data_IF_033430950243
#
_entry.id   IF_033430950243
#
_cell.length_a   1.000
_cell.length_b   1.000
_cell.length_c   1.000
_cell.angle_alpha   90.00
_cell.angle_beta   90.00
_cell.angle_gamma   90.00
#
_symmetry.space_group_name_H-M   'P 1'
#
loop_
_entity.id
_entity.type
_entity.pdbx_description
1 polymer ?
#
# COMPACT_ATOMS: atom_id res chain seq x y z
N UNK A 1 2.85 2.93 -11.57
CA UNK A 1 3.41 2.10 -12.19
C UNK A 1 3.73 0.92 -11.33
N UNK A 2 4.00 0.01 -11.76
CA UNK A 2 4.36 -1.12 -10.84
C UNK A 2 5.67 -1.42 -10.71
N UNK A 3 6.46 -2.18 -9.93
CA UNK A 3 7.48 -2.66 -9.84
C UNK A 3 7.91 -4.69 -10.05
N UNK A 4 8.25 -4.94 -11.14
CA UNK A 4 8.51 -6.09 -11.43
C UNK A 4 10.10 -6.66 -11.87
N UNK A 5 10.63 -7.15 -10.03
CA UNK A 5 12.06 -7.22 -10.50
C UNK A 5 12.81 -5.64 -9.95
N UNK A 6 13.59 -5.53 -10.76
CA UNK A 6 14.08 -4.46 -11.47
C UNK A 6 13.73 -3.31 -12.07
N UNK A 7 12.78 -3.78 -12.38
CA UNK A 7 12.51 -2.33 -13.51
C UNK A 7 10.97 -2.18 -12.86
N UNK A 8 10.40 -0.59 -12.87
CA UNK A 8 9.23 -0.10 -13.00
C UNK A 8 8.79 -0.31 -14.27
N UNK A 9 7.54 -0.65 -14.47
CA UNK A 9 6.80 -0.60 -15.52
C UNK A 9 5.65 0.34 -15.32
N UNK A 10 4.60 0.89 -16.48
CA UNK A 10 3.65 1.22 -16.25
C UNK A 10 2.15 0.42 -16.83
N UNK A 11 1.16 0.17 -15.72
CA UNK A 11 0.33 -0.71 -15.53
C UNK A 11 -0.97 0.25 -15.73
N UNK A 12 -2.19 -0.66 -15.24
CA UNK A 12 -3.22 -0.24 -15.78
C UNK A 12 -4.04 1.45 -15.08
N UNK A 13 -3.50 0.99 -13.65
CA UNK A 13 -3.55 2.46 -12.97
C UNK A 13 -3.06 3.92 -13.90
N UNK A 14 -1.87 4.13 -14.65
CA UNK A 14 -1.35 4.75 -14.90
C UNK A 14 -2.54 5.21 -16.38
N UNK A 15 -2.63 4.35 -16.74
CA UNK A 15 -3.84 4.56 -18.02
C UNK A 15 -5.12 5.84 -17.40
N UNK A 16 -5.50 4.23 -16.61
CA UNK A 16 -6.89 4.94 -15.55
C UNK A 16 -6.46 6.93 -15.17
N UNK A 17 -5.69 7.07 -14.83
CA UNK A 17 -4.97 7.94 -14.07
C UNK A 17 -5.22 9.14 -15.14
N UNK A 18 -4.79 9.29 -16.40
CA UNK A 18 -4.57 9.84 -17.31
C UNK A 18 -5.90 9.93 -18.45
N UNK A 19 -7.15 9.00 -18.04
CA UNK A 19 -8.43 8.99 -18.50
C UNK A 19 -9.12 9.62 -17.51
N UNK A 20 -8.75 10.04 -16.32
CA UNK A 20 -9.93 10.70 -15.23
C UNK A 20 -9.29 12.09 -15.82
N UNK A 21 -8.19 12.42 -15.75
CA UNK A 21 -7.56 13.51 -15.75
C UNK A 21 -7.90 14.64 -17.31
N UNK A 22 -8.59 13.75 -18.26
CA UNK A 22 -9.26 13.85 -18.70
C UNK A 22 -10.88 14.05 -19.00
N UNK A 23 -11.30 14.00 -17.41
CA UNK A 23 -12.43 14.45 -17.47
C UNK A 23 -13.58 13.30 -17.73
N UNK A 24 -12.61 11.74 -17.81
CA UNK A 24 -13.46 10.18 -17.74
C UNK A 24 -13.65 10.06 -16.47
N UNK A 25 -14.84 8.80 -16.20
CA UNK A 25 -15.32 8.19 -15.02
C UNK A 25 -14.48 7.08 -14.99
N UNK A 26 -13.56 6.46 -13.89
CA UNK A 26 -13.27 5.46 -13.43
C UNK A 26 -13.60 5.07 -12.69
N UNK A 27 -13.31 3.31 -12.64
CA UNK A 27 -13.85 2.74 -11.53
C UNK A 27 -12.51 1.64 -10.91
N UNK A 28 -11.98 1.84 -9.95
CA UNK A 28 -11.23 0.88 -9.07
C UNK A 28 -11.38 0.68 -7.78
N UNK A 29 -11.22 -0.79 -8.06
CA UNK A 29 -11.96 -2.00 -6.85
C UNK A 29 -10.41 -1.94 -5.73
N UNK A 30 -9.26 -1.72 -6.81
CA UNK A 30 -7.76 -2.36 -5.72
C UNK A 30 -7.49 -1.52 -5.01
N UNK A 31 -6.51 -1.58 -4.63
CA UNK A 31 -5.71 -0.91 -3.15
C UNK A 31 -5.39 1.02 -4.06
N UNK A 32 -6.18 1.85 -3.34
CA UNK A 32 -6.23 1.55 -1.49
C UNK A 32 -7.94 1.19 -1.39
N UNK A 33 -8.90 1.15 -1.76
CA UNK A 33 -9.80 0.80 -2.06
C UNK A 33 -10.85 -0.30 -0.93
N UNK A 34 -11.37 -0.32 -0.35
CA UNK A 34 -11.96 -1.29 0.71
C UNK A 34 -12.04 -2.24 0.19
N UNK A 35 -13.19 -2.46 -1.08
CA UNK A 35 -13.07 -3.98 -1.83
C UNK A 35 -11.97 -5.14 -1.63
N UNK A 36 -10.91 -4.39 -2.22
CA UNK A 36 -9.70 -5.46 -2.15
C UNK A 36 -9.50 -6.23 -0.76
N UNK A 37 -9.50 -5.44 0.03
CA UNK A 37 -9.62 -5.69 1.70
C UNK A 37 -10.46 -6.29 2.24
N UNK A 38 -11.48 -6.49 1.71
CA UNK A 38 -12.70 -7.30 2.42
C UNK A 38 -12.88 -8.31 1.76
N UNK A 39 -11.89 -9.11 0.10
CA UNK A 39 -11.91 -9.91 -0.16
C UNK A 39 -11.13 -10.55 0.21
N UNK A 40 -9.93 -10.07 0.85
CA UNK A 40 -8.65 -10.43 1.44
C UNK A 40 -9.14 -10.82 2.91
N UNK A 41 -9.96 -10.19 3.27
CA UNK A 41 -10.65 -10.68 5.31
C UNK A 41 -11.04 -11.80 4.92
N UNK A 42 -12.43 -12.21 3.99
CA UNK A 42 -13.16 -13.17 3.67
C UNK A 42 -12.45 -14.40 2.95
N UNK A 43 -11.15 -14.13 2.31
CA UNK A 43 -10.41 -15.31 1.82
C UNK A 43 -9.31 -15.83 3.35
N UNK A 44 -8.91 -15.30 4.54
CA UNK A 44 -7.89 -15.42 5.09
C UNK A 44 -8.92 -16.25 6.59
N UNK A 45 -10.31 -15.67 6.50
CA UNK A 45 -11.04 -16.25 7.47
C UNK A 45 -11.61 -17.70 6.87
N UNK A 46 -12.05 -17.90 5.48
CA UNK A 46 -11.97 -19.32 5.15
C UNK A 46 -10.59 -20.00 5.17
N UNK A 47 -9.57 -19.76 5.05
CA UNK A 47 -8.37 -20.57 4.82
C UNK A 47 -7.91 -21.20 7.15
N UNK A 48 -8.61 -20.37 7.51
CA UNK A 48 -8.50 -20.22 9.50
C UNK A 48 -9.35 -20.95 9.72
N UNK A 49 -10.89 -21.14 9.26
CA UNK A 49 -11.80 -21.80 9.72
C UNK A 49 -12.54 -20.91 10.90
N UNK A 50 -12.13 -19.51 10.96
CA UNK A 50 -12.87 -18.40 11.36
C UNK A 50 -12.77 -17.28 11.53
N UNK A 51 -13.85 -15.99 11.76
CA UNK A 51 -13.48 -15.05 11.80
C UNK A 51 -12.42 -14.23 12.00
N UNK A 52 -11.91 -13.38 11.61
CA UNK A 52 -10.41 -12.71 12.28
C UNK A 52 -10.57 -11.10 11.75
N UNK A 53 -10.29 -10.53 13.20
CA UNK A 53 -10.44 -9.21 13.09
C UNK A 53 -9.29 -8.39 12.41
N UNK A 54 -9.51 -6.98 12.42
CA UNK A 54 -8.53 -6.24 11.34
C UNK A 54 -7.66 -6.28 12.16
N UNK A 55 -7.31 -6.42 13.47
CA UNK A 55 -5.65 -6.21 14.33
C UNK A 55 -5.19 -7.40 14.24
N UNK A 56 -6.43 -7.81 14.12
CA UNK A 56 -4.94 -9.59 13.80
C UNK A 56 -4.21 -9.47 12.40
N UNK A 57 -4.21 -8.79 12.10
CA UNK A 57 -3.96 -8.45 10.30
C UNK A 57 -2.91 -7.20 9.94
N UNK A 58 -1.42 -7.64 9.24
CA UNK A 58 -0.42 -6.82 9.34
C UNK A 58 -0.55 -6.86 7.51
N UNK A 59 -0.58 -5.14 7.24
CA UNK A 59 -0.34 -5.35 6.01
C UNK A 59 1.04 -4.53 5.93
N UNK A 60 1.38 -5.33 4.41
CA UNK A 60 2.96 -5.40 4.28
C UNK A 60 2.88 -4.68 3.06
N UNK A 61 3.94 -3.52 2.29
CA UNK A 61 4.28 -2.90 1.55
C UNK A 61 4.87 -1.69 1.04
N UNK A 62 5.22 -1.00 0.52
CA UNK A 62 6.38 -0.15 -0.06
C UNK A 62 5.61 1.04 -1.12
N UNK A 63 4.35 0.99 -1.02
CA UNK A 63 3.16 1.87 -1.45
C UNK A 63 2.63 2.83 -1.04
N UNK A 64 3.10 4.08 -0.57
CA UNK A 64 2.38 4.94 0.45
C UNK A 64 0.84 5.79 0.13
N UNK A 65 0.82 5.65 -1.20
CA UNK A 65 -0.70 5.97 -1.29
C UNK A 65 -1.87 4.85 -1.75
N UNK A 66 -0.94 3.24 -2.02
CA UNK A 66 -1.65 2.62 -2.46
C UNK A 66 -1.72 1.23 -0.77
N UNK A 67 -0.19 1.01 -0.35
CA UNK A 67 -0.04 -0.17 0.58
C UNK A 67 -0.37 0.35 1.90
N UNK A 68 -0.17 1.34 2.24
CA UNK A 68 -0.29 2.38 3.78
C UNK A 68 -1.27 2.97 3.77
N UNK A 69 -1.81 3.69 2.47
CA UNK A 69 -3.00 4.26 2.57
C UNK A 69 -4.22 3.37 2.98
N UNK A 70 -4.29 2.37 2.06
CA UNK A 70 -4.94 1.36 2.46
C UNK A 70 -5.48 0.49 3.07
N UNK A 71 -4.00 0.60 4.17
CA UNK A 71 -3.93 -0.20 5.52
C UNK A 71 -4.83 0.76 6.42
N UNK A 72 -4.28 2.02 6.92
CA UNK A 72 -4.56 2.59 7.20
C UNK A 72 -6.68 2.81 7.05
N UNK A 73 -6.98 3.35 6.23
CA UNK A 73 -8.07 3.62 5.93
C UNK A 73 -9.16 2.77 5.68
N UNK A 74 -8.24 1.36 5.79
CA UNK A 74 -8.92 -0.37 6.27
C UNK A 74 -9.06 -0.45 7.42
N UNK A 75 -8.49 0.38 8.72
CA UNK A 75 -8.05 -0.42 10.33
C UNK A 75 -6.98 -1.79 10.15
N UNK A 76 -5.98 -1.74 9.60
CA UNK A 76 -4.96 -2.52 9.75
C UNK A 76 -3.46 -2.05 10.19
N UNK A 77 -3.04 -2.54 11.51
CA UNK A 77 -1.51 -2.12 11.18
C UNK A 77 -0.67 -2.70 9.56
N UNK A 78 0.05 -1.68 9.75
CA UNK A 78 1.09 -1.74 8.20
C UNK A 78 2.44 -1.76 8.88
N UNK A 79 2.65 -2.59 8.12
CA UNK A 79 4.63 -2.48 8.32
C UNK A 79 4.73 -2.08 6.55
N UNK A 80 5.74 -0.85 6.69
CA UNK A 80 6.32 -0.10 5.48
C UNK A 80 7.66 -0.35 5.16
N UNK A 81 7.98 -1.12 4.04
CA UNK A 81 9.20 -1.41 3.58
C UNK A 81 9.73 -0.03 2.81
N UNK A 82 10.84 0.35 3.40
CA UNK A 82 11.29 1.53 2.92
C UNK A 82 12.22 1.58 1.58
N UNK A 83 12.67 0.61 1.42
CA UNK A 83 13.52 -0.01 0.26
C UNK A 83 13.01 -0.22 -1.33
N UNK A 84 11.76 0.39 -1.03
CA UNK A 84 10.43 -0.21 -2.16
C UNK A 84 10.19 1.07 -3.14
N UNK A 85 9.55 1.15 -3.92
CA UNK A 85 9.01 2.38 -4.75
C UNK A 85 9.55 3.73 -4.44
N UNK A 86 9.71 4.00 -3.31
CA UNK A 86 9.90 5.42 -2.62
C UNK A 86 11.05 5.38 -2.01
N UNK A 87 12.33 4.34 -2.42
CA UNK A 87 13.48 4.75 -1.19
C UNK A 87 14.28 6.02 -1.82
N UNK A 88 13.73 6.35 -3.39
CA UNK A 88 14.56 7.29 -3.43
C UNK A 88 13.98 8.73 -3.30
N UNK A 89 12.86 8.44 -2.49
CA UNK A 89 12.40 10.05 -1.92
C UNK A 89 13.08 10.48 -0.66
N UNK A 90 13.52 9.33 0.39
CA UNK A 90 13.91 9.64 1.68
C UNK A 90 15.43 8.94 1.76
N UNK A 91 15.46 8.03 0.77
CA UNK A 91 17.25 7.06 0.86
C UNK A 91 17.25 6.29 2.49
N UNK A 92 18.45 5.98 2.65
CA UNK A 92 18.34 5.22 3.90
C UNK A 92 19.10 6.15 5.01
N UNK A 93 18.37 6.98 4.89
CA UNK A 93 18.32 8.85 6.20
C UNK A 93 17.28 8.70 6.99
N UNK A 94 17.13 8.51 7.95
CA UNK A 94 16.09 8.27 9.21
C UNK A 94 15.05 9.54 9.01
N UNK A 95 15.86 10.48 9.24
CA UNK A 95 15.63 12.08 9.02
C UNK A 95 14.27 12.37 7.80
N UNK A 96 15.07 11.67 7.35
CA UNK A 96 14.36 11.98 5.79
C UNK A 96 13.10 10.77 5.86
N UNK A 97 13.13 9.85 6.26
CA UNK A 97 11.93 8.95 6.05
C UNK A 97 10.86 9.30 6.69
N UNK A 98 11.35 9.72 8.10
CA UNK A 98 10.39 10.52 9.20
C UNK A 98 9.28 11.54 8.56
N UNK A 99 9.94 12.82 7.82
CA UNK A 99 9.81 13.52 7.02
C UNK A 99 8.89 13.28 6.04
N UNK A 100 9.14 12.06 5.65
CA UNK A 100 8.24 11.56 4.43
C UNK A 100 7.23 10.74 4.80
N UNK A 101 6.84 9.84 5.61
CA UNK A 101 5.75 9.43 6.44
C UNK A 101 4.93 10.65 6.87
N UNK A 102 5.47 11.93 7.46
CA UNK A 102 4.88 13.45 8.16
C UNK A 102 4.28 13.50 7.24
N UNK A 103 4.82 13.98 5.50
CA UNK A 103 4.53 14.51 4.42
C UNK A 103 3.24 13.75 4.04
N UNK A 104 3.08 12.54 4.18
CA UNK A 104 1.53 11.49 3.65
C UNK A 104 0.58 11.51 4.93
N UNK A 105 0.81 11.95 5.92
CA UNK A 105 0.31 11.63 7.33
C UNK A 105 -0.25 10.37 7.91
N UNK A 106 0.77 9.34 7.44
CA UNK A 106 0.48 8.13 7.72
C UNK A 106 1.70 7.68 9.08
N UNK A 107 1.00 6.35 10.12
CA UNK A 107 2.33 6.25 10.46
C UNK A 107 2.01 4.32 10.97
N UNK A 108 3.06 4.21 9.85
CA UNK A 108 3.84 2.53 10.15
C UNK A 108 3.61 2.21 11.31
N UNK A 109 2.94 1.01 11.93
CA UNK A 109 3.99 0.04 13.10
C UNK A 109 5.38 -0.29 13.32
N UNK A 110 5.37 -0.49 12.02
CA UNK A 110 7.63 -0.59 11.92
C UNK A 110 7.66 -0.50 10.49
N UNK A 111 8.62 -0.17 10.11
CA UNK A 111 9.43 -0.11 8.83
C UNK A 111 10.86 -0.98 8.85
N UNK A 112 10.62 -1.54 7.88
CA UNK A 112 12.04 -2.37 7.28
C UNK A 112 12.65 -1.92 6.13
N UNK A 113 13.82 -2.11 5.70
CA UNK A 113 14.66 -1.60 4.53
C UNK A 113 14.00 -2.71 3.59
N UNK A 114 13.97 -4.25 3.81
CA UNK A 114 13.58 -4.74 2.84
C UNK A 114 12.74 -6.52 3.39
N UNK A 115 11.67 -7.02 2.71
CA UNK A 115 11.38 -8.42 2.99
C UNK A 115 12.30 -9.37 2.67
N UNK A 116 12.75 -10.36 3.73
CA UNK A 116 13.66 -11.72 3.02
C UNK A 116 12.72 -12.63 2.82
#
# INVERSE_FOLDING_TARGET
>A
LVERGERTIWCAGALAREYAQLGGRTLIAGKPFAPIYHVAMKEVAGLLGRAVERSEVLAIGDGMMTDVKGAADNGFDVLYVSGGIHAREHGDDPARLAAFLEKHGYRPVAVIPRLQ
#
